data_IF_094354314673
#
_entry.id   IF_094354314673
#
_cell.length_a   1.000
_cell.length_b   1.000
_cell.length_c   1.000
_cell.angle_alpha   90.00
_cell.angle_beta   90.00
_cell.angle_gamma   90.00
#
_symmetry.space_group_name_H-M   'P 1'
#
loop_
_entity.id
_entity.type
_entity.pdbx_description
1 polymer ?
#
# COMPACT_ATOMS: atom_id res chain seq x y z
N UNK A 1 6.73 -8.68 12.09
CA UNK A 1 6.54 -10.06 11.48
C UNK A 1 6.60 -9.90 9.84
N UNK A 2 6.86 -11.35 9.43
CA UNK A 2 8.00 -11.51 8.16
C UNK A 2 6.97 -12.29 6.89
N UNK A 3 6.71 -12.03 6.17
CA UNK A 3 5.93 -12.27 4.60
C UNK A 3 6.64 -12.87 3.82
N UNK A 4 6.95 -14.35 3.37
CA UNK A 4 8.26 -15.08 2.23
C UNK A 4 7.26 -14.45 0.76
N UNK A 5 8.09 -13.54 -0.04
CA UNK A 5 7.67 -13.24 -1.15
C UNK A 5 8.75 -13.88 -2.29
N UNK A 6 8.49 -14.48 -3.23
CA UNK A 6 9.57 -15.26 -4.41
C UNK A 6 10.50 -15.39 -3.37
N UNK A 7 10.63 -16.17 -2.07
CA UNK A 7 11.27 -16.84 -1.32
C UNK A 7 12.57 -15.64 -0.39
N UNK A 8 11.70 -14.13 -0.82
CA UNK A 8 12.52 -13.01 -0.08
C UNK A 8 11.62 -12.81 1.11
N UNK A 9 12.07 -12.59 2.47
CA UNK A 9 11.46 -12.23 3.38
C UNK A 9 11.28 -11.00 3.83
N UNK A 10 9.79 -10.46 2.97
CA UNK A 10 9.77 -9.33 3.36
C UNK A 10 8.99 -8.86 4.53
N UNK A 11 8.97 -7.74 5.21
CA UNK A 11 8.33 -7.17 6.30
C UNK A 11 6.83 -7.01 6.11
N UNK A 12 6.09 -7.51 6.87
CA UNK A 12 5.00 -7.67 6.55
C UNK A 12 3.95 -6.48 6.42
N UNK A 13 4.97 -5.25 6.60
CA UNK A 13 3.76 -3.77 6.83
C UNK A 13 4.18 -3.96 5.06
N UNK A 14 4.88 -3.96 4.58
CA UNK A 14 5.30 -3.39 2.61
C UNK A 14 3.96 -4.05 2.31
N UNK A 15 3.84 -5.54 2.54
CA UNK A 15 2.35 -6.08 1.70
C UNK A 15 1.21 -5.22 2.19
N UNK A 16 0.56 -5.05 3.38
CA UNK A 16 -0.14 -4.52 3.92
C UNK A 16 -0.47 -3.05 3.57
N UNK A 17 1.01 -2.20 3.19
CA UNK A 17 0.70 -0.99 2.56
C UNK A 17 0.09 -0.86 0.93
N UNK A 18 0.81 -2.13 0.17
CA UNK A 18 0.27 -2.10 -1.04
C UNK A 18 -1.43 -2.72 -1.07
N UNK A 19 -1.53 -3.89 -0.72
CA UNK A 19 -3.02 -4.01 -0.28
C UNK A 19 -3.85 -2.64 0.17
N UNK A 20 -3.40 -1.95 0.99
CA UNK A 20 -4.31 -0.89 1.13
C UNK A 20 -4.33 0.15 0.12
N UNK A 21 -3.19 0.57 -1.14
CA UNK A 21 -3.04 0.92 -2.36
C UNK A 21 -4.31 0.88 -3.48
N UNK A 22 -3.86 -0.96 -3.36
CA UNK A 22 -4.75 -1.66 -4.47
C UNK A 22 -6.24 -1.54 -4.35
N UNK A 23 -6.52 -1.53 -2.73
CA UNK A 23 -8.38 -1.28 -2.32
C UNK A 23 -8.48 0.26 -3.15
N UNK A 24 -7.79 1.42 -2.49
CA UNK A 24 -8.04 2.75 -3.32
C UNK A 24 -7.98 2.58 -4.59
N UNK A 25 -7.03 1.84 -5.28
CA UNK A 25 -7.39 2.11 -6.70
C UNK A 25 -8.85 1.25 -7.62
N UNK A 26 -9.15 0.47 -6.65
CA UNK A 26 -9.95 -0.53 -7.25
C UNK A 26 -11.77 0.72 -6.78
N UNK A 27 -11.71 1.27 -5.57
CA UNK A 27 -12.54 2.11 -5.10
C UNK A 27 -12.61 3.41 -5.73
N UNK A 28 -11.56 3.71 -6.39
CA UNK A 28 -11.34 5.30 -6.97
C UNK A 28 -11.86 4.91 -8.61
N UNK A 29 -11.24 3.77 -8.62
CA UNK A 29 -11.63 3.79 -10.10
C UNK A 29 -12.98 3.14 -10.70
N UNK A 30 -13.62 2.40 -9.99
CA UNK A 30 -15.14 2.01 -9.76
C UNK A 30 -15.92 3.58 -9.56
N UNK A 31 -15.54 4.31 -8.36
CA UNK A 31 -16.07 5.82 -8.02
C UNK A 31 -16.12 7.04 -8.73
N UNK A 32 -15.12 6.88 -10.03
CA UNK A 32 -14.94 8.05 -10.98
C UNK A 32 -14.87 7.46 -12.48
N UNK A 33 -14.90 6.17 -12.67
CA UNK A 33 -14.29 5.74 -14.15
C UNK A 33 -13.27 6.25 -14.82
N UNK A 34 -12.02 6.42 -13.71
CA UNK A 34 -11.21 7.56 -14.35
C UNK A 34 -9.81 6.87 -13.97
N UNK A 35 -9.02 6.55 -14.97
CA UNK A 35 -7.79 5.51 -14.33
C UNK A 35 -6.48 6.42 -13.69
N UNK A 36 -6.54 8.11 -14.53
CA UNK A 36 -5.65 9.28 -14.20
C UNK A 36 -5.50 9.14 -12.47
N UNK A 37 -6.78 9.84 -11.72
CA UNK A 37 -6.71 9.54 -10.49
C UNK A 37 -6.92 8.61 -9.37
N UNK A 38 -7.84 7.42 -9.86
CA UNK A 38 -7.33 6.27 -9.48
C UNK A 38 -5.60 5.50 -8.91
N UNK A 39 -4.77 5.79 -9.95
CA UNK A 39 -3.67 5.62 -10.06
C UNK A 39 -2.82 6.36 -9.02
N UNK A 40 -2.91 8.15 -9.22
CA UNK A 40 -2.37 8.55 -8.46
C UNK A 40 -2.88 8.53 -7.12
N UNK A 41 -4.58 8.72 -6.70
CA UNK A 41 -4.55 8.38 -5.25
C UNK A 41 -4.28 6.95 -4.48
N UNK A 42 -4.09 5.78 -5.28
CA UNK A 42 -3.76 4.65 -4.55
C UNK A 42 -2.10 4.59 -4.32
N UNK A 43 -1.20 5.37 -5.23
CA UNK A 43 0.18 5.13 -5.26
C UNK A 43 -0.09 6.08 -4.17
N UNK A 44 -0.25 7.18 -3.69
CA UNK A 44 -0.23 8.02 -2.48
C UNK A 44 -0.22 7.84 -1.44
N UNK A 45 -1.71 6.73 -1.19
CA UNK A 45 -1.87 5.96 0.20
C UNK A 45 -0.90 4.78 0.58
N UNK A 46 -0.20 4.28 -0.49
CA UNK A 46 0.70 3.50 -0.21
C UNK A 46 1.70 3.53 0.04
N UNK A 47 2.29 5.04 -0.38
CA UNK A 47 3.15 5.73 -0.48
C UNK A 47 3.43 5.78 1.66
N UNK A 48 2.08 6.38 1.83
CA UNK A 48 1.61 7.12 3.29
C UNK A 48 1.74 6.06 4.19
N UNK A 49 0.96 4.88 4.00
CA UNK A 49 0.62 3.62 4.55
C UNK A 49 2.69 3.24 4.97
N UNK A 50 3.27 3.40 3.81
CA UNK A 50 4.18 2.13 4.29
C UNK A 50 5.10 3.28 5.15
N UNK A 51 5.49 4.71 4.80
CA UNK A 51 6.19 5.24 5.78
C UNK A 51 5.45 5.16 7.37
N UNK A 52 4.42 5.22 7.59
CA UNK A 52 3.90 5.66 8.77
C UNK A 52 3.93 4.49 9.53
N UNK A 53 3.71 2.64 8.61
CA UNK A 53 4.08 1.77 9.67
C UNK A 53 5.68 1.37 9.75
N UNK A 54 6.51 1.75 8.77
CA UNK A 54 7.78 2.05 8.60
C UNK A 54 8.11 2.73 10.37
N UNK A 55 7.55 4.45 10.39
CA UNK A 55 8.09 4.53 11.78
C UNK A 55 7.68 4.38 12.37
N UNK A 56 6.19 3.84 12.60
CA UNK A 56 6.08 3.19 14.07
C UNK A 56 6.47 2.10 14.03
N UNK A 57 6.98 1.06 12.94
CA UNK A 57 8.06 0.44 14.00
C UNK A 57 8.99 0.29 14.07
N UNK A 58 9.52 1.26 13.91
CA UNK A 58 11.03 1.41 14.13
C UNK A 58 10.83 2.43 15.54
N UNK A 59 9.90 2.72 16.38
CA UNK A 59 9.85 3.77 16.79
C UNK A 59 9.49 2.87 18.28
N UNK A 60 9.55 1.36 17.97
CA UNK A 60 9.44 0.26 18.67
C UNK A 60 10.60 -0.64 19.30
#
# INVERSE_FOLDING_TARGET
>A
TTVSIAGVPWPAFKVVSLLVGLLVFVVAGLVTTAMAPAVLSAAAVSAVTWLTLSFIGRAR
#
